data_IF_102329910435
#
_entry.id   IF_102329910435
#
_cell.length_a   1.000
_cell.length_b   1.000
_cell.length_c   1.000
_cell.angle_alpha   90.00
_cell.angle_beta   90.00
_cell.angle_gamma   90.00
#
_symmetry.space_group_name_H-M   'P 1'
#
loop_
_entity.id
_entity.type
_entity.pdbx_description
1 polymer ?
#
# COMPACT_ATOMS: atom_id res chain seq x y z
N UNK A 1 7.14 99.51 -6.64
CA UNK A 1 6.28 99.23 -7.09
C UNK A 1 7.03 98.03 -8.37
N UNK A 2 6.66 97.07 -8.54
CA UNK A 2 7.10 96.43 -9.65
C UNK A 2 8.26 96.36 -10.76
N UNK A 3 9.41 95.74 -10.54
CA UNK A 3 9.55 94.57 -12.13
C UNK A 3 10.73 94.08 -11.74
N UNK A 4 10.36 92.71 -12.58
CA UNK A 4 11.35 92.23 -13.28
C UNK A 4 12.89 91.76 -12.60
N UNK A 5 12.86 90.35 -12.26
CA UNK A 5 13.90 89.41 -12.94
C UNK A 5 15.53 89.11 -13.55
N UNK A 6 15.88 88.03 -13.24
CA UNK A 6 17.10 87.62 -13.49
C UNK A 6 18.25 87.51 -12.05
N UNK A 7 19.35 86.07 -11.91
CA UNK A 7 19.84 85.55 -12.92
C UNK A 7 20.24 83.98 -11.36
N UNK A 8 20.16 82.99 -12.06
CA UNK A 8 20.39 81.75 -11.93
C UNK A 8 21.64 82.19 -10.97
N UNK A 9 21.74 80.75 -10.03
CA UNK A 9 22.76 79.79 -9.44
C UNK A 9 22.56 78.62 -9.79
N UNK A 10 23.26 77.52 -10.64
CA UNK A 10 23.30 76.36 -10.82
C UNK A 10 24.16 75.68 -9.76
N UNK A 11 23.76 74.63 -8.51
CA UNK A 11 24.03 74.59 -7.76
C UNK A 11 23.99 72.61 -8.14
N UNK A 12 24.86 72.17 -8.88
CA UNK A 12 25.54 70.87 -9.42
C UNK A 12 24.90 70.02 -8.15
N UNK A 13 24.22 69.25 -8.03
CA UNK A 13 24.37 68.29 -6.41
C UNK A 13 24.21 66.72 -7.79
N UNK A 14 25.22 66.21 -8.17
CA UNK A 14 25.53 64.99 -8.49
C UNK A 14 24.67 64.19 -7.21
N UNK A 15 23.87 63.29 -7.46
CA UNK A 15 23.21 62.39 -6.78
C UNK A 15 23.47 61.07 -7.16
N UNK A 16 25.00 60.88 -7.13
CA UNK A 16 24.95 59.19 -7.52
C UNK A 16 23.81 58.24 -7.10
N UNK A 17 22.94 58.04 -8.15
CA UNK A 17 22.25 56.82 -7.73
C UNK A 17 22.89 55.46 -8.22
N UNK A 18 23.79 55.14 -6.36
CA UNK A 18 23.90 53.92 -7.20
C UNK A 18 22.84 52.79 -6.92
N UNK A 19 22.47 52.96 -8.26
CA UNK A 19 21.40 51.41 -8.59
C UNK A 19 22.54 50.20 -8.28
N UNK A 20 22.04 49.16 -6.84
CA UNK A 20 22.90 48.19 -6.63
C UNK A 20 21.87 47.45 -7.38
N UNK A 21 22.63 46.86 -8.49
CA UNK A 21 21.27 45.98 -9.45
C UNK A 21 22.11 44.63 -8.43
N UNK A 22 20.45 44.32 -7.14
CA UNK A 22 20.80 42.86 -6.64
C UNK A 22 20.31 41.95 -8.07
N UNK A 23 21.30 41.64 -8.83
CA UNK A 23 21.26 40.24 -9.34
C UNK A 23 20.46 39.11 -8.53
N UNK A 24 19.49 38.94 -8.65
CA UNK A 24 18.77 37.17 -8.11
C UNK A 24 20.08 36.51 -8.60
N UNK A 25 20.63 36.22 -7.84
CA UNK A 25 21.30 34.85 -7.80
C UNK A 25 20.62 33.54 -7.85
N UNK A 26 20.14 33.17 -9.00
CA UNK A 26 19.84 32.05 -9.41
C UNK A 26 20.29 30.83 -8.58
N UNK A 27 19.15 30.21 -7.59
CA UNK A 27 19.64 29.04 -6.45
C UNK A 27 20.24 27.97 -7.98
N UNK A 28 21.10 27.92 -8.56
CA UNK A 28 21.57 27.00 -9.11
C UNK A 28 21.89 25.60 -8.27
N UNK A 29 21.51 24.67 -8.86
CA UNK A 29 21.38 23.19 -8.21
C UNK A 29 21.36 22.88 -6.83
N UNK A 30 20.00 22.82 -6.17
CA UNK A 30 19.77 21.48 -5.34
C UNK A 30 19.68 20.23 -6.15
N UNK A 31 20.68 19.60 -6.28
CA UNK A 31 20.26 18.17 -7.09
C UNK A 31 18.80 17.99 -6.88
N UNK A 32 18.21 17.36 -7.87
CA UNK A 32 16.88 16.97 -8.31
C UNK A 32 16.81 15.52 -7.13
N UNK A 33 16.62 15.51 -6.10
CA UNK A 33 15.81 14.64 -5.02
C UNK A 33 14.74 13.96 -5.92
N UNK A 34 14.86 12.87 -6.51
CA UNK A 34 13.42 12.46 -6.70
C UNK A 34 12.62 11.84 -5.68
N UNK A 35 11.33 12.05 -5.28
CA UNK A 35 10.54 11.73 -4.12
C UNK A 35 10.71 10.32 -4.21
N UNK A 36 10.47 9.56 -3.01
CA UNK A 36 10.33 7.87 -2.65
C UNK A 36 9.26 7.78 -3.32
N UNK A 37 9.52 6.39 -3.90
CA UNK A 37 7.91 5.86 -4.69
C UNK A 37 6.71 6.12 -4.20
N UNK A 38 7.27 5.55 -2.75
CA UNK A 38 5.58 5.34 -1.70
C UNK A 38 5.11 6.93 -0.78
N UNK A 39 5.89 7.79 -1.65
CA UNK A 39 5.43 9.20 -0.40
C UNK A 39 4.53 10.27 -1.22
N UNK A 40 4.14 9.58 -2.92
CA UNK A 40 3.21 10.15 -3.02
C UNK A 40 2.17 8.77 -3.83
N UNK A 41 0.78 9.58 -3.75
CA UNK A 41 -0.50 8.58 -4.57
C UNK A 41 -0.84 8.74 -5.63
N UNK A 42 -0.34 9.40 -6.46
CA UNK A 42 -0.48 9.79 -7.97
C UNK A 42 0.19 8.73 -8.89
N UNK A 43 -1.23 8.42 -9.40
CA UNK A 43 -1.36 7.51 -10.51
C UNK A 43 0.48 7.24 -11.03
N UNK A 44 0.84 6.36 -11.39
CA UNK A 44 1.90 5.86 -12.19
C UNK A 44 1.47 5.45 -13.78
N UNK A 45 1.58 5.80 -14.29
CA UNK A 45 1.64 5.67 -15.92
C UNK A 45 2.93 5.05 -16.52
N UNK A 46 2.31 3.59 -16.52
CA UNK A 46 4.15 3.06 -17.27
C UNK A 46 3.83 1.78 -17.92
N UNK A 47 4.96 0.94 -19.07
CA UNK A 47 4.62 0.21 -19.81
C UNK A 47 5.59 -0.83 -19.26
N UNK A 48 5.54 -2.17 -19.41
CA UNK A 48 6.24 -3.40 -19.02
C UNK A 48 6.62 -4.13 -20.23
N UNK A 49 7.44 -4.19 -21.01
CA UNK A 49 8.20 -4.76 -22.09
C UNK A 49 8.79 -6.25 -21.72
N UNK A 50 8.31 -7.38 -22.17
CA UNK A 50 8.93 -8.84 -22.20
C UNK A 50 8.61 -9.75 -22.88
N UNK A 51 9.02 -11.06 -22.76
CA UNK A 51 8.59 -12.26 -23.36
C UNK A 51 6.91 -12.77 -22.19
N UNK A 52 5.77 -12.26 -22.64
CA UNK A 52 4.83 -12.12 -21.66
C UNK A 52 4.32 -13.70 -21.75
N UNK A 53 4.87 -14.49 -22.99
CA UNK A 53 3.90 -15.95 -23.13
C UNK A 53 4.88 -16.64 -21.98
N UNK A 54 6.47 -16.59 -22.00
CA UNK A 54 7.25 -17.07 -21.41
C UNK A 54 7.36 -16.51 -19.88
N UNK A 55 7.23 -15.71 -19.50
CA UNK A 55 7.02 -15.20 -17.87
C UNK A 55 5.76 -15.65 -17.35
N UNK A 56 4.28 -15.88 -18.20
CA UNK A 56 3.27 -16.09 -17.62
C UNK A 56 3.27 -17.64 -17.40
N UNK A 57 4.03 -18.47 -18.25
CA UNK A 57 3.77 -19.82 -18.45
C UNK A 57 4.86 -20.10 -17.18
N UNK A 58 6.45 -19.66 -16.38
CA UNK A 58 6.78 -19.90 -15.75
C UNK A 58 6.20 -20.19 -14.37
N UNK A 59 5.68 -20.69 -13.80
CA UNK A 59 4.63 -20.49 -12.74
C UNK A 59 5.35 -21.79 -11.72
N UNK A 60 6.27 -22.64 -12.32
CA UNK A 60 7.16 -23.67 -11.29
C UNK A 60 7.96 -23.04 -10.04
N UNK A 61 7.76 -24.39 -9.48
CA UNK A 61 8.73 -24.11 -8.17
C UNK A 61 10.07 -23.47 -8.31
N UNK A 62 10.90 -23.35 -9.70
CA UNK A 62 12.01 -23.03 -10.08
C UNK A 62 12.22 -22.21 -11.04
N UNK A 63 10.96 -21.13 -10.90
CA UNK A 63 10.83 -20.00 -11.95
C UNK A 63 12.05 -19.03 -11.66
N UNK A 64 12.61 -18.69 -12.89
CA UNK A 64 13.34 -17.41 -13.02
C UNK A 64 12.77 -16.14 -13.32
N UNK A 65 13.86 -15.13 -12.99
CA UNK A 65 14.19 -13.98 -13.57
C UNK A 65 13.92 -13.89 -15.08
N UNK A 66 13.08 -13.08 -15.20
CA UNK A 66 13.02 -12.83 -17.12
C UNK A 66 13.27 -11.57 -17.10
N UNK A 67 13.78 -11.35 -18.35
CA UNK A 67 14.63 -9.82 -18.38
C UNK A 67 13.20 -8.76 -18.91
N UNK A 68 12.94 -7.69 -18.79
CA UNK A 68 12.08 -6.56 -19.15
C UNK A 68 12.65 -5.55 -19.41
N UNK A 69 11.63 -4.50 -19.80
CA UNK A 69 12.02 -3.02 -20.12
C UNK A 69 10.86 -2.63 -19.18
N UNK A 70 11.13 -1.19 -18.39
CA UNK A 70 10.05 -0.70 -17.82
C UNK A 70 10.21 0.76 -17.96
N UNK A 71 9.01 1.46 -19.13
CA UNK A 71 8.92 2.71 -19.07
C UNK A 71 7.98 3.57 -18.74
N UNK A 72 8.56 5.19 -18.41
CA UNK A 72 7.25 6.00 -18.36
C UNK A 72 7.93 7.42 -18.44
N UNK A 73 6.97 8.15 -18.65
CA UNK A 73 6.92 9.21 -18.76
C UNK A 73 7.43 10.34 -17.63
N UNK A 74 8.45 10.92 -17.57
CA UNK A 74 8.66 11.98 -16.67
C UNK A 74 9.45 13.47 -17.33
N UNK A 75 7.80 14.24 -17.30
CA UNK A 75 7.73 15.58 -18.37
C UNK A 75 7.62 14.86 -19.21
N UNK A 76 8.87 15.71 -19.98
CA UNK A 76 8.28 15.50 -21.83
C UNK A 76 9.39 14.40 -22.38
N UNK A 77 10.38 13.61 -21.51
CA UNK A 77 10.88 12.29 -21.49
C UNK A 77 10.84 11.09 -20.88
N UNK A 78 10.59 10.41 -21.82
CA UNK A 78 10.22 8.74 -21.77
C UNK A 78 11.79 8.57 -20.73
N UNK A 79 11.72 7.87 -19.67
CA UNK A 79 12.60 6.77 -18.43
C UNK A 79 12.11 5.70 -19.07
N UNK A 80 13.46 4.85 -19.83
CA UNK A 80 13.33 3.76 -19.70
C UNK A 80 14.54 2.38 -18.86
N UNK A 81 13.97 1.86 -18.12
CA UNK A 81 15.34 1.23 -17.45
C UNK A 81 14.91 -0.72 -17.77
N UNK A 82 16.03 -1.19 -17.49
CA UNK A 82 16.01 -2.88 -17.27
C UNK A 82 15.51 -3.48 -15.97
N UNK A 83 14.88 -4.50 -15.91
CA UNK A 83 14.67 -5.04 -14.77
C UNK A 83 14.17 -6.41 -15.21
N UNK A 84 14.08 -7.27 -14.04
CA UNK A 84 13.43 -8.55 -14.10
C UNK A 84 12.23 -8.54 -13.78
N UNK A 85 11.73 -9.92 -14.26
CA UNK A 85 10.06 -10.05 -13.82
C UNK A 85 10.00 -11.27 -13.13
N UNK A 86 9.37 -12.14 -12.01
CA UNK A 86 9.08 -13.15 -11.87
C UNK A 86 7.52 -13.53 -11.32
N UNK A 87 7.28 -14.33 -11.58
CA UNK A 87 6.02 -14.85 -10.74
C UNK A 87 6.19 -15.43 -9.37
N UNK A 88 5.29 -14.80 -8.78
CA UNK A 88 5.07 -14.96 -7.41
C UNK A 88 3.94 -15.60 -6.68
N UNK A 89 3.87 -15.79 -5.58
CA UNK A 89 3.31 -16.51 -4.83
C UNK A 89 2.92 -18.20 -4.43
N UNK A 90 1.55 -18.65 -3.98
CA UNK A 90 1.56 -19.81 -4.23
C UNK A 90 -0.06 -20.20 -4.70
N UNK A 91 -1.13 -19.63 -4.03
CA UNK A 91 -2.65 -19.89 -4.89
C UNK A 91 -2.60 -19.07 -6.29
N UNK A 92 -2.45 -17.81 -6.27
CA UNK A 92 -2.96 -17.29 -7.75
C UNK A 92 -1.60 -17.68 -8.98
N UNK A 93 -1.05 -17.96 -8.37
CA UNK A 93 0.49 -18.97 -8.90
C UNK A 93 -0.08 -20.04 -9.80
N UNK A 94 -0.98 -20.47 -9.72
CA UNK A 94 -1.71 -21.09 -10.47
C UNK A 94 -2.51 -21.14 -11.84
N UNK A 95 -2.19 -21.54 -12.80
CA UNK A 95 -3.06 -20.77 -14.15
C UNK A 95 -4.05 -21.33 -14.01
N UNK A 96 -5.00 -22.06 -13.42
CA UNK A 96 -6.67 -22.54 -13.23
C UNK A 96 -7.27 -21.58 -12.12
N UNK A 97 -6.27 -21.29 -11.62
CA UNK A 97 -7.19 -19.60 -10.66
C UNK A 97 -6.94 -18.65 -11.27
N UNK A 98 -5.44 -17.73 -11.80
CA UNK A 98 -5.22 -16.80 -12.45
C UNK A 98 -4.52 -17.17 -13.70
N UNK A 99 -5.11 -16.44 -14.94
CA UNK A 99 -4.16 -16.62 -16.23
C UNK A 99 -3.13 -15.65 -16.14
N UNK A 100 -3.33 -14.65 -15.36
CA UNK A 100 -2.41 -13.29 -14.82
C UNK A 100 -1.40 -13.84 -13.52
N UNK A 101 -0.67 -14.26 -13.48
CA UNK A 101 0.15 -14.79 -12.18
C UNK A 101 0.26 -13.08 -11.86
N UNK A 102 0.47 -13.24 -10.25
CA UNK A 102 1.16 -12.25 -9.68
C UNK A 102 2.50 -11.92 -9.68
N UNK A 103 3.07 -10.80 -9.96
CA UNK A 103 4.74 -10.41 -10.40
C UNK A 103 5.43 -9.47 -8.90
N UNK A 104 6.64 -10.15 -9.39
CA UNK A 104 7.29 -9.66 -8.66
C UNK A 104 8.17 -8.51 -9.51
N UNK A 105 9.04 -7.64 -9.19
CA UNK A 105 9.56 -6.82 -10.25
C UNK A 105 10.81 -6.69 -9.20
N UNK A 106 12.09 -6.82 -10.00
CA UNK A 106 13.28 -6.41 -8.95
C UNK A 106 14.14 -5.51 -10.00
N UNK A 107 14.59 -4.32 -9.74
CA UNK A 107 15.35 -3.24 -10.30
C UNK A 107 16.95 -3.00 -10.51
N UNK A 108 17.40 -2.99 -11.44
CA UNK A 108 18.82 -2.83 -11.88
C UNK A 108 19.01 -1.48 -11.01
N UNK A 109 19.79 -1.67 -9.75
CA UNK A 109 20.47 -0.42 -9.01
C UNK A 109 20.87 0.34 -10.40
N UNK A 110 22.26 -0.31 -11.02
CA UNK A 110 22.68 0.45 -11.93
C UNK A 110 21.93 1.54 -12.75
N UNK A 111 20.92 1.42 -13.54
CA UNK A 111 20.15 1.79 -14.10
C UNK A 111 19.07 1.95 -13.21
N UNK A 112 18.26 2.24 -12.19
CA UNK A 112 17.35 2.79 -11.79
C UNK A 112 17.47 4.29 -10.56
N UNK A 113 19.06 3.97 -10.31
CA UNK A 113 19.49 5.42 -9.54
C UNK A 113 19.04 6.59 -9.80
N UNK A 114 18.59 6.86 -10.89
CA UNK A 114 17.96 8.05 -11.38
C UNK A 114 16.39 8.41 -11.68
N UNK A 115 15.90 7.77 -11.03
CA UNK A 115 14.19 7.02 -12.04
C UNK A 115 13.54 7.40 -10.53
N UNK A 116 12.63 7.23 -10.44
CA UNK A 116 11.38 6.71 -9.81
C UNK A 116 11.38 5.62 -8.63
N UNK A 117 11.90 4.65 -9.50
CA UNK A 117 12.13 3.54 -8.87
C UNK A 117 13.92 3.68 -8.06
N UNK A 118 14.89 4.68 -7.78
CA UNK A 118 15.85 4.77 -7.27
C UNK A 118 16.65 3.73 -6.54
N UNK A 119 15.43 3.84 -5.49
CA UNK A 119 16.01 3.37 -4.09
C UNK A 119 15.41 2.05 -4.05
N UNK A 120 14.52 1.31 -4.99
CA UNK A 120 13.68 0.43 -5.28
C UNK A 120 14.85 -0.84 -5.25
N UNK A 121 15.32 -2.30 -4.79
CA UNK A 121 15.61 -3.73 -5.35
C UNK A 121 14.95 -4.36 -5.42
N UNK A 122 13.23 -4.67 -4.77
CA UNK A 122 12.27 -5.50 -5.39
C UNK A 122 11.02 -4.97 -4.67
N UNK A 123 10.15 -4.95 -5.54
CA UNK A 123 7.82 -4.74 -5.15
C UNK A 123 7.99 -5.95 -6.03
N UNK A 124 6.66 -6.43 -4.97
CA UNK A 124 5.75 -6.63 -5.27
C UNK A 124 4.41 -6.21 -6.17
N UNK A 125 4.30 -6.74 -7.14
CA UNK A 125 3.62 -6.33 -8.10
C UNK A 125 1.96 -7.10 -7.39
N UNK A 126 0.65 -6.79 -7.42
CA UNK A 126 -0.54 -7.29 -7.43
C UNK A 126 -1.51 -6.71 -8.35
N UNK A 127 -1.62 -7.46 -9.19
CA UNK A 127 -3.15 -6.71 -10.17
C UNK A 127 -3.81 -8.01 -10.54
N UNK A 128 -4.74 -8.25 -12.15
CA UNK A 128 -5.64 -8.01 -12.20
C UNK A 128 -6.41 -9.82 -12.07
N UNK A 129 -4.98 -10.84 -11.83
CA UNK A 129 -5.44 -12.22 -12.04
C UNK A 129 -6.07 -12.80 -13.30
N UNK A 130 -6.92 -12.19 -14.33
CA UNK A 130 -7.92 -12.95 -15.53
C UNK A 130 -8.16 -11.06 -16.09
N UNK A 131 -7.89 -11.03 -17.41
CA UNK A 131 -8.10 -10.15 -18.33
C UNK A 131 -9.35 -9.71 -18.60
N UNK A 132 -10.10 -10.86 -18.70
CA UNK A 132 -11.51 -10.68 -19.19
C UNK A 132 -12.73 -10.25 -18.62
N UNK A 133 -12.75 -10.30 -17.14
CA UNK A 133 -13.29 -10.21 -16.03
C UNK A 133 -13.55 -8.54 -15.98
N UNK A 134 -13.99 -7.69 -15.28
CA UNK A 134 -13.76 -6.52 -14.71
C UNK A 134 -13.86 -6.66 -13.10
N UNK A 135 -14.39 -7.92 -12.88
CA UNK A 135 -14.52 -7.74 -11.24
C UNK A 135 -13.00 -8.03 -10.75
N UNK A 136 -12.29 -9.04 -11.61
CA UNK A 136 -10.70 -8.73 -10.79
C UNK A 136 -9.87 -7.67 -10.80
N UNK A 137 -9.97 -6.74 -11.66
CA UNK A 137 -10.12 -5.15 -11.36
C UNK A 137 -10.77 -4.33 -10.14
N UNK A 138 -11.67 -4.45 -9.61
CA UNK A 138 -12.48 -4.23 -9.03
C UNK A 138 -11.62 -4.87 -7.67
N UNK A 139 -11.54 -6.07 -7.55
CA UNK A 139 -10.57 -6.85 -6.75
C UNK A 139 -9.03 -6.09 -5.86
N UNK A 140 -8.37 -5.62 -7.16
CA UNK A 140 -6.96 -4.92 -7.33
C UNK A 140 -7.30 -4.15 -6.09
N UNK A 141 -8.37 -2.84 -6.72
CA UNK A 141 -9.14 -1.78 -5.91
C UNK A 141 -9.27 -1.87 -4.63
N UNK A 142 -10.11 -2.98 -4.26
CA UNK A 142 -10.30 -2.84 -2.59
C UNK A 142 -9.15 -3.80 -2.21
N UNK A 143 -8.32 -4.74 -2.76
CA UNK A 143 -7.18 -4.66 -1.53
C UNK A 143 -6.23 -3.68 -1.99
N UNK A 144 -5.83 -2.34 -2.76
CA UNK A 144 -5.08 -1.23 -2.48
C UNK A 144 -5.49 -0.40 -1.97
N UNK A 145 -7.45 -0.19 -1.05
CA UNK A 145 -7.88 0.56 -0.11
C UNK A 145 -7.97 -0.17 0.86
N UNK A 146 -7.52 -1.11 1.48
CA UNK A 146 -7.45 -2.01 2.22
C UNK A 146 -6.45 -1.75 2.79
N UNK A 147 -5.20 -1.83 2.14
CA UNK A 147 -3.90 -1.25 2.42
C UNK A 147 -3.70 0.59 2.89
N UNK A 148 -4.44 1.28 2.14
CA UNK A 148 -4.91 2.87 2.31
C UNK A 148 -5.46 2.84 3.99
N UNK A 149 -6.57 1.73 3.84
CA UNK A 149 -7.14 2.23 5.12
C UNK A 149 -6.12 1.90 6.41
N UNK A 150 -5.93 0.46 5.97
CA UNK A 150 -4.83 0.42 7.60
C UNK A 150 -3.58 1.27 7.87
N UNK A 151 -3.51 1.81 6.69
CA UNK A 151 -2.05 3.13 7.20
C UNK A 151 -2.88 4.52 7.35
N UNK A 152 -4.44 4.47 7.67
CA UNK A 152 -4.67 5.50 8.41
C UNK A 152 -4.64 5.10 10.13
N UNK A 153 -4.75 3.76 10.50
CA UNK A 153 -4.97 3.21 11.38
C UNK A 153 -3.19 3.01 12.28
N UNK A 154 -2.13 2.84 11.39
CA UNK A 154 -0.65 2.10 11.78
C UNK A 154 0.09 3.19 11.13
N UNK A 155 1.34 4.05 11.50
CA UNK A 155 2.00 4.04 10.48
C UNK A 155 3.43 3.11 10.22
N UNK A 156 3.23 2.22 10.81
CA UNK A 156 3.88 0.65 10.67
C UNK A 156 3.24 -0.27 9.08
N UNK A 157 2.34 0.30 8.86
CA UNK A 157 1.86 -0.32 7.66
C UNK A 157 2.69 -0.08 6.64
N UNK A 158 2.67 -1.27 5.37
CA UNK A 158 3.22 -1.25 4.42
C UNK A 158 2.51 0.07 3.60
N UNK A 159 3.39 1.28 2.36
CA UNK A 159 2.64 1.86 1.78
C UNK A 159 2.72 1.15 0.38
N UNK A 160 1.36 1.43 -0.11
CA UNK A 160 1.02 1.05 -1.41
C UNK A 160 0.83 2.17 -2.55
N UNK A 161 1.34 2.29 -3.81
CA UNK A 161 1.00 3.18 -5.00
C UNK A 161 0.55 2.30 -6.39
N UNK A 162 -0.61 2.95 -6.70
CA UNK A 162 -1.29 2.55 -7.64
C UNK A 162 -0.64 3.22 -9.08
N UNK A 163 -0.77 1.97 -10.25
CA UNK A 163 0.01 2.37 -11.67
C UNK A 163 -0.52 1.68 -12.42
N UNK A 164 -1.66 2.71 -13.37
CA UNK A 164 -1.70 2.25 -14.69
C UNK A 164 -0.82 1.43 -15.69
N UNK A 165 -0.72 0.06 -15.79
CA UNK A 165 0.36 -0.76 -16.47
C UNK A 165 0.01 -1.07 -17.81
N UNK A 166 1.02 -0.72 -19.30
CA UNK A 166 0.75 -1.38 -20.36
C UNK A 166 1.78 -2.63 -20.33
N UNK A 167 0.99 -3.95 -20.91
CA UNK A 167 1.62 -4.52 -20.87
C UNK A 167 1.80 -5.17 -22.56
N UNK A 168 3.48 -5.47 -22.96
CA UNK A 168 3.63 -5.23 -24.30
C UNK A 168 4.43 -6.45 -24.08
N UNK A 169 4.13 -7.84 -25.47
CA UNK A 169 4.71 -8.95 -25.63
C UNK A 169 6.01 -8.57 -26.39
N UNK A 170 7.23 -8.43 -26.00
CA UNK A 170 8.10 -8.60 -26.87
C UNK A 170 8.36 -9.74 -28.43
N UNK A 171 7.65 -10.66 -28.29
CA UNK A 171 7.86 -11.49 -29.49
C UNK A 171 6.31 -11.19 -30.27
N UNK A 172 5.37 -10.55 -29.86
CA UNK A 172 4.30 -10.16 -30.46
C UNK A 172 2.95 -11.12 -30.30
N UNK A 173 3.17 -11.97 -29.36
CA UNK A 173 2.67 -13.34 -29.70
C UNK A 173 1.05 -13.48 -28.42
N UNK A 174 1.01 -11.92 -27.85
CA UNK A 174 0.23 -11.99 -26.91
C UNK A 174 0.16 -10.45 -27.13
N UNK A 175 -1.58 -9.73 -27.21
CA UNK A 175 -1.72 -8.77 -27.69
C UNK A 175 -1.41 -7.75 -26.29
N UNK A 176 -1.39 -6.66 -26.26
CA UNK A 176 -0.63 -5.39 -25.34
C UNK A 176 -1.98 -5.25 -24.50
N UNK A 177 -1.85 -5.55 -23.01
CA UNK A 177 -3.06 -5.22 -22.32
C UNK A 177 -2.31 -3.72 -21.73
N UNK A 178 -3.36 -3.53 -21.12
CA UNK A 178 -3.65 -2.21 -20.25
C UNK A 178 -4.18 -2.67 -18.88
N UNK A 179 -3.56 -2.04 -17.59
CA UNK A 179 -3.94 -2.59 -16.34
C UNK A 179 -3.64 -2.02 -15.34
N UNK A 180 -4.82 -1.87 -14.08
CA UNK A 180 -3.89 -1.33 -12.95
C UNK A 180 -3.62 -2.05 -11.92
N UNK A 181 -2.39 -2.01 -11.19
CA UNK A 181 -1.99 -2.70 -10.30
C UNK A 181 -1.17 -1.74 -8.92
N UNK A 182 -0.83 -2.56 -8.67
CA UNK A 182 -0.08 -1.44 -7.77
C UNK A 182 0.97 -2.15 -6.53
N UNK A 183 2.22 -1.51 -6.22
CA UNK A 183 3.38 -1.87 -5.84
C UNK A 183 3.20 -2.00 -4.18
N UNK A 184 3.74 -2.70 -3.79
CA UNK A 184 3.82 -2.48 -1.94
C UNK A 184 5.03 -2.06 -1.71
N UNK A 185 5.43 -1.65 -0.81
CA UNK A 185 6.84 -0.68 -0.25
C UNK A 185 7.65 -2.13 0.18
N UNK A 186 8.74 -2.29 -0.21
CA UNK A 186 9.57 -3.51 0.27
C UNK A 186 9.23 -3.61 1.94
N UNK A 187 9.39 -4.46 2.65
CA UNK A 187 9.53 -4.74 3.89
C UNK A 187 10.62 -4.17 4.64
N UNK A 188 11.98 -4.20 4.30
CA UNK A 188 13.02 -3.78 5.32
C UNK A 188 13.14 -1.93 5.02
N UNK A 189 12.71 -1.31 3.70
CA UNK A 189 11.90 -0.32 4.39
C UNK A 189 10.99 0.30 4.60
N UNK A 190 9.65 -0.33 5.06
CA UNK A 190 9.13 -0.10 5.65
C UNK A 190 9.34 -0.30 7.65
N UNK A 191 10.27 -1.18 7.29
CA UNK A 191 10.31 -1.14 8.65
C UNK A 191 11.48 0.08 9.15
N UNK A 192 12.45 0.43 8.47
CA UNK A 192 13.67 1.73 8.71
C UNK A 192 12.53 2.83 8.58
N UNK A 193 11.39 3.10 7.43
CA UNK A 193 10.48 4.23 7.73
C UNK A 193 10.26 4.41 9.33
N UNK A 194 9.96 3.32 9.55
CA UNK A 194 9.61 3.38 10.95
C UNK A 194 10.48 3.15 12.25
N UNK A 195 11.98 3.46 11.89
CA UNK A 195 12.94 3.53 12.90
C UNK A 195 13.21 1.97 13.32
N UNK A 196 12.66 1.12 12.70
CA UNK A 196 12.67 -0.33 13.37
C UNK A 196 13.36 -1.14 12.53
N UNK A 197 13.98 -2.30 13.19
CA UNK A 197 14.39 -3.44 12.33
C UNK A 197 13.34 -5.01 11.95
N UNK A 198 13.55 -5.59 10.61
CA UNK A 198 12.73 -6.75 10.69
C UNK A 198 13.40 -7.54 11.28
N UNK A 199 12.22 -8.54 11.38
CA UNK A 199 12.34 -9.60 12.34
C UNK A 199 11.51 -10.99 11.62
N UNK A 200 12.33 -11.71 11.33
CA UNK A 200 12.35 -12.79 10.29
C UNK A 200 11.99 -14.26 10.94
N UNK A 201 11.88 -14.32 12.82
CA UNK A 201 11.54 -15.29 13.48
C UNK A 201 10.16 -16.24 13.20
N UNK A 202 10.39 -17.43 13.15
CA UNK A 202 9.12 -18.55 11.83
C UNK A 202 8.18 -18.64 13.32
N UNK A 203 8.76 -18.39 14.40
CA UNK A 203 7.12 -18.85 15.42
C UNK A 203 7.22 -17.37 16.39
N UNK A 204 6.22 -16.67 16.88
CA UNK A 204 6.50 -15.64 18.22
C UNK A 204 4.52 -15.97 17.97
N UNK A 205 4.21 -16.39 19.55
CA UNK A 205 3.02 -15.90 20.54
C UNK A 205 2.30 -14.57 20.09
N UNK A 206 1.15 -14.77 19.62
CA UNK A 206 0.91 -13.26 19.54
C UNK A 206 1.03 -12.41 21.02
N UNK A 207 0.66 -13.09 21.84
CA UNK A 207 0.97 -12.41 23.60
C UNK A 207 2.28 -11.86 23.51
N UNK A 208 3.25 -11.99 22.69
CA UNK A 208 4.45 -11.74 22.98
C UNK A 208 5.15 -10.62 21.83
N UNK A 209 4.10 -10.20 21.28
CA UNK A 209 4.12 -8.98 20.60
C UNK A 209 3.86 -7.57 21.13
N UNK A 210 3.81 -6.91 20.51
CA UNK A 210 3.09 -5.47 21.24
C UNK A 210 1.67 -5.43 21.48
N UNK A 211 0.70 -5.72 22.27
CA UNK A 211 0.09 -5.85 22.63
C UNK A 211 -1.42 -5.19 21.96
N UNK A 212 -0.82 -3.54 21.93
CA UNK A 212 -1.84 -2.71 21.53
C UNK A 212 -2.18 -2.85 20.31
N UNK A 213 -0.85 -3.01 18.95
CA UNK A 213 -0.93 -3.25 17.89
C UNK A 213 -1.45 -3.99 17.48
N UNK A 214 -0.88 -5.65 17.99
CA UNK A 214 -1.60 -6.66 17.51
C UNK A 214 -3.12 -6.50 17.61
N UNK A 215 -3.87 -6.16 19.05
CA UNK A 215 -5.08 -5.96 18.97
C UNK A 215 -5.66 -5.19 18.22
N UNK A 216 -4.88 -3.55 17.99
CA UNK A 216 -5.62 -3.01 16.62
C UNK A 216 -5.56 -3.75 15.54
N UNK A 217 -4.98 -4.74 15.07
CA UNK A 217 -4.91 -5.57 13.65
C UNK A 217 -5.81 -6.38 13.83
N UNK A 218 -6.03 -6.93 14.73
CA UNK A 218 -6.81 -8.08 14.93
C UNK A 218 -8.55 -7.65 14.84
N UNK A 219 -8.69 -5.87 15.36
CA UNK A 219 -10.08 -5.51 14.97
C UNK A 219 -10.14 -5.07 14.05
N UNK A 220 -9.04 -4.57 12.64
CA UNK A 220 -9.04 -4.13 11.69
C UNK A 220 -9.13 -5.45 10.88
N UNK A 221 -8.33 -6.43 11.36
CA UNK A 221 -9.08 -7.21 10.23
C UNK A 221 -10.54 -8.52 10.45
N UNK A 222 -10.59 -7.87 11.73
CA UNK A 222 -12.13 -8.67 12.21
C UNK A 222 -13.09 -7.14 10.65
N UNK A 223 -13.01 -5.79 11.07
CA UNK A 223 -13.72 -4.81 10.28
C UNK A 223 -13.75 -5.45 8.73
N UNK A 224 -12.30 -5.87 8.14
CA UNK A 224 -12.47 -5.94 6.81
C UNK A 224 -12.63 -7.41 6.30
N UNK A 225 -13.37 -8.19 7.24
CA UNK A 225 -13.64 -9.33 7.22
C UNK A 225 -12.86 -10.87 6.42
N UNK A 226 -11.32 -10.61 7.42
CA UNK A 226 -10.20 -11.18 6.79
C UNK A 226 -9.42 -12.49 8.01
N UNK A 227 -9.73 -13.50 7.50
CA UNK A 227 -9.27 -14.26 8.66
C UNK A 227 -8.31 -15.03 8.26
N UNK A 228 -7.40 -14.71 6.57
CA UNK A 228 -5.97 -15.60 6.95
C UNK A 228 -5.30 -14.74 7.14
N UNK A 229 -5.19 -15.24 8.20
CA UNK A 229 -3.73 -14.62 8.72
C UNK A 229 -3.27 -15.20 9.94
N UNK A 230 -1.86 -15.11 10.68
CA UNK A 230 -1.64 -15.91 11.72
C UNK A 230 0.01 -15.44 12.78
N UNK A 231 -0.08 -14.81 13.62
CA UNK A 231 1.06 -14.68 14.31
C UNK A 231 2.13 -15.35 14.56
N UNK A 232 1.34 -16.65 14.76
CA UNK A 232 2.65 -17.83 15.46
C UNK A 232 3.22 -18.22 13.94
N UNK A 233 2.92 -18.53 12.79
CA UNK A 233 3.58 -18.90 12.20
C UNK A 233 3.67 -17.78 10.22
N UNK A 234 3.72 -16.15 11.16
CA UNK A 234 4.16 -15.42 9.86
C UNK A 234 2.93 -15.88 8.76
N UNK A 235 1.89 -16.25 8.92
CA UNK A 235 1.45 -16.12 7.59
C UNK A 235 0.27 -14.73 7.54
N UNK A 236 0.78 -14.24 6.09
CA UNK A 236 -0.52 -12.62 6.08
C UNK A 236 0.47 -11.75 7.44
N UNK A 237 1.51 -12.10 7.95
CA UNK A 237 2.10 -11.26 8.72
C UNK A 237 3.81 -11.02 9.01
N UNK A 238 3.88 -9.34 8.71
CA UNK A 238 5.41 -9.13 8.99
C UNK A 238 5.29 -8.53 10.36
N UNK A 239 6.77 -9.15 11.42
CA UNK A 239 7.15 -8.43 12.37
C UNK A 239 8.18 -7.45 12.20
N UNK A 240 8.35 -6.06 12.96
CA UNK A 240 9.19 -4.95 13.09
C UNK A 240 9.15 -4.46 14.45
N UNK A 241 10.68 -4.35 14.90
CA UNK A 241 11.05 -4.05 16.33
C UNK A 241 12.26 -3.02 16.37
N UNK A 242 12.37 -2.05 17.26
CA UNK A 242 13.02 -1.19 17.80
C UNK A 242 14.83 -2.15 17.51
N UNK A 243 14.61 -2.88 18.17
CA UNK A 243 16.21 -4.08 18.71
C UNK A 243 15.73 -5.53 18.75
N UNK A 244 16.94 -6.25 18.12
CA UNK A 244 16.24 -7.90 18.01
C UNK A 244 15.66 -8.67 19.60
N UNK A 245 15.43 -8.07 20.16
CA UNK A 245 15.61 -8.48 21.30
C UNK A 245 13.77 -7.97 21.82
N UNK A 246 13.30 -6.81 21.27
CA UNK A 246 12.26 -5.55 21.74
C UNK A 246 10.92 -6.78 21.69
N UNK A 247 9.70 -6.43 22.26
CA UNK A 247 8.42 -7.15 21.38
C UNK A 247 8.29 -6.47 20.46
N UNK A 248 7.89 -7.39 19.18
CA UNK A 248 7.95 -6.24 17.73
C UNK A 248 6.44 -6.30 17.73
N UNK A 249 5.89 -5.17 16.53
CA UNK A 249 5.03 -5.23 16.24
C UNK A 249 4.25 -5.85 15.22
N UNK A 250 3.38 -5.88 15.06
CA UNK A 250 2.72 -7.27 13.79
C UNK A 250 2.24 -6.16 12.79
N UNK A 251 2.57 -6.64 12.10
CA UNK A 251 2.17 -5.44 10.75
C UNK A 251 1.25 -6.74 9.25
N UNK A 252 -0.27 -6.61 9.13
CA UNK A 252 -0.72 -7.16 8.56
C UNK A 252 -0.38 -6.83 7.24
N UNK A 253 -0.19 -8.05 5.91
CA UNK A 253 -0.30 -7.59 4.58
C UNK A 253 -0.99 -9.15 3.79
N UNK A 254 -1.14 -8.98 2.73
CA UNK A 254 -1.67 -10.09 1.44
C UNK A 254 -3.35 -9.94 2.15
N UNK A 255 -4.39 -8.76 1.45
CA UNK A 255 -5.36 -8.92 2.10
C UNK A 255 -6.63 -9.39 0.66
N UNK A 256 -5.75 -10.38 -0.12
CA UNK A 256 -6.62 -10.86 -1.35
C UNK A 256 -7.95 -11.82 -1.10
N UNK A 257 -7.40 -12.36 0.53
CA UNK A 257 -8.87 -13.21 1.40
C UNK A 257 -9.91 -12.96 2.20
N UNK A 258 -10.02 -11.11 2.18
CA UNK A 258 -10.55 -10.68 2.46
C UNK A 258 -12.05 -10.65 2.23
N UNK A 259 -13.47 -10.58 2.96
CA UNK A 259 -14.66 -9.95 2.57
C UNK A 259 -14.52 -9.12 1.99
N UNK A 260 -13.84 -8.00 2.11
CA UNK A 260 -13.90 -6.47 0.89
C UNK A 260 -13.44 -6.72 -0.30
N UNK A 261 -12.57 -7.85 -0.49
CA UNK A 261 -12.07 -8.07 -1.79
C UNK A 261 -13.10 -9.03 -2.58
N UNK A 262 -13.51 -9.85 -1.57
CA UNK A 262 -14.40 -10.79 -2.41
C UNK A 262 -13.87 -11.87 -3.30
N UNK A 263 -12.62 -11.96 -3.47
CA UNK A 263 -12.54 -12.69 -4.14
C UNK A 263 -13.32 -14.41 -4.85
N UNK A 264 -13.54 -14.31 -5.83
CA UNK A 264 -14.06 -15.66 -6.26
C UNK A 264 -13.38 -17.20 -5.93
N UNK A 265 -12.18 -17.07 -5.58
CA UNK A 265 -11.40 -17.93 -5.44
C UNK A 265 -10.99 -17.85 -3.95
N UNK A 266 -12.06 -17.11 -2.74
CA UNK A 266 -11.29 -16.95 -1.33
C UNK A 266 -12.52 -18.03 -0.98
N UNK A 267 -12.02 -19.05 0.16
CA UNK A 267 -12.94 -20.23 0.82
C UNK A 267 -12.41 -19.76 2.06
N UNK A 268 -13.92 -19.98 2.82
CA UNK A 268 -13.23 -20.38 4.43
C UNK A 268 -12.11 -21.26 5.03
N UNK A 269 -11.18 -21.27 6.05
CA UNK A 269 -10.50 -21.80 6.12
C UNK A 269 -11.43 -23.58 6.71
N UNK A 270 -10.80 -24.52 7.02
CA UNK A 270 -11.31 -25.53 7.48
C UNK A 270 -11.65 -25.59 8.57
N UNK A 271 -10.36 -24.79 9.31
CA UNK A 271 -10.29 -24.69 10.84
C UNK A 271 -10.66 -23.91 11.61
N UNK A 272 -11.35 -23.03 11.31
CA UNK A 272 -12.07 -21.80 11.41
C UNK A 272 -13.79 -22.20 11.05
N UNK A 273 -14.19 -21.80 12.42
CA UNK A 273 -15.81 -22.25 12.56
C UNK A 273 -16.79 -20.84 11.46
N UNK A 274 -16.78 -21.21 10.37
CA UNK A 274 -17.13 -20.02 9.42
C UNK A 274 -17.48 -20.36 8.15
N UNK A 275 -19.19 -20.09 8.20
CA UNK A 275 -19.38 -20.82 6.75
C UNK A 275 -18.93 -20.29 5.58
N UNK A 276 -18.53 -19.29 5.19
CA UNK A 276 -18.34 -18.03 4.54
C UNK A 276 -17.01 -17.02 4.64
N UNK A 277 -16.80 -16.24 3.57
CA UNK A 277 -15.51 -15.34 3.64
C UNK A 277 -16.12 -14.32 4.39
N UNK A 278 -17.17 -14.17 4.39
CA UNK A 278 -17.90 -12.71 4.87
C UNK A 278 -18.53 -12.66 5.77
N UNK A 279 -18.22 -13.91 6.50
CA UNK A 279 -18.54 -14.20 7.93
C UNK A 279 -17.36 -12.98 9.17
N UNK A 280 -17.43 -12.29 9.49
CA UNK A 280 -16.34 -12.17 10.89
C UNK A 280 -16.47 -12.71 11.71
N UNK A 281 -14.59 -12.97 12.12
CA UNK A 281 -14.40 -13.84 13.29
C UNK A 281 -13.16 -12.96 13.49
N UNK A 282 -13.84 -12.73 14.86
CA UNK A 282 -12.43 -12.28 15.56
C UNK A 282 -11.23 -13.09 16.39
N UNK A 283 -10.17 -12.87 15.47
CA UNK A 283 -8.93 -13.94 15.80
C UNK A 283 -8.50 -13.17 16.61
N UNK A 284 -8.08 -12.34 17.47
CA UNK A 284 -7.65 -11.99 18.50
C UNK A 284 -7.30 -12.75 19.77
N UNK A 285 -6.38 -12.21 20.90
CA UNK A 285 -6.91 -12.43 22.48
C UNK A 285 -7.93 -11.46 22.80
N UNK A 286 -8.13 -12.65 23.99
CA UNK A 286 -8.89 -11.78 25.35
C UNK A 286 -8.59 -10.90 25.88
N UNK A 287 -8.84 -9.32 25.91
CA UNK A 287 -8.61 -7.85 26.30
C UNK A 287 -9.65 -7.54 27.72
N UNK A 288 -9.46 -6.43 28.22
CA UNK A 288 -10.42 -6.05 28.39
C UNK A 288 -11.19 -5.22 28.16
N UNK A 289 -12.54 -4.94 28.57
CA UNK A 289 -13.35 -4.03 27.84
C UNK A 289 -12.53 -2.56 27.68
N UNK A 290 -11.66 -1.89 28.80
CA UNK A 290 -10.82 -0.78 28.85
C UNK A 290 -9.98 -0.85 27.68
N UNK A 291 -9.37 -1.95 27.57
CA UNK A 291 -8.35 -2.23 26.12
C UNK A 291 -8.75 -2.06 24.91
N UNK A 292 -10.27 -2.90 24.79
CA UNK A 292 -10.74 -2.79 23.27
C UNK A 292 -11.65 -1.59 23.04
N UNK A 293 -11.90 -0.70 24.19
CA UNK A 293 -12.60 0.64 24.35
C UNK A 293 -11.29 1.78 23.51
N UNK A 294 -10.12 1.53 24.35
CA UNK A 294 -9.02 1.85 23.86
C UNK A 294 -8.85 1.97 21.92
N UNK A 295 -8.66 1.01 21.57
CA UNK A 295 -8.73 0.34 20.37
C UNK A 295 -10.01 1.04 19.68
N UNK A 296 -11.27 0.83 20.15
CA UNK A 296 -12.60 1.26 19.40
C UNK A 296 -12.74 2.84 19.17
N UNK A 297 -11.95 3.43 19.72
CA UNK A 297 -12.04 4.94 20.00
C UNK A 297 -11.84 5.54 19.02
N UNK A 298 -9.84 5.19 18.43
CA UNK A 298 -9.21 4.80 16.97
C UNK A 298 -9.75 4.64 16.20
N UNK A 299 -10.79 3.48 15.99
CA UNK A 299 -11.42 3.52 15.06
C UNK A 299 -12.83 4.25 14.43
N UNK A 300 -13.61 4.96 15.60
CA UNK A 300 -14.44 5.56 15.68
C UNK A 300 -13.75 7.50 14.97
N UNK A 301 -12.74 7.24 15.67
CA UNK A 301 -12.20 8.52 15.30
C UNK A 301 -11.52 8.77 13.97
N UNK A 302 -11.56 7.55 13.14
CA UNK A 302 -11.21 6.83 12.05
C UNK A 302 -11.68 6.96 11.19
N UNK A 303 -13.28 7.00 11.34
CA UNK A 303 -14.81 6.60 10.58
C UNK A 303 -14.87 7.35 9.35
N UNK A 304 -14.81 8.56 9.39
CA UNK A 304 -14.81 9.26 8.43
C UNK A 304 -13.69 8.85 7.01
N UNK A 305 -12.69 9.04 7.61
CA UNK A 305 -11.22 9.02 6.73
C UNK A 305 -10.99 7.95 6.27
N UNK A 306 -11.84 6.52 6.78
CA UNK A 306 -11.74 5.26 6.41
C UNK A 306 -12.89 5.15 5.59
N UNK A 307 -14.19 5.82 5.46
CA UNK A 307 -15.15 5.90 4.39
C UNK A 307 -14.84 6.77 3.27
N UNK A 308 -14.23 7.93 3.73
CA UNK A 308 -13.64 8.71 2.37
C UNK A 308 -13.28 8.02 1.55
N UNK A 309 -12.03 7.18 1.82
CA UNK A 309 -11.34 6.19 0.74
C UNK A 309 -12.01 5.36 -0.02
N UNK A 310 -13.23 5.24 -0.24
CA UNK A 310 -13.70 4.54 -0.96
C UNK A 310 -15.46 5.28 -1.18
N UNK A 311 -15.70 5.97 -0.65
CA UNK A 311 -16.58 7.19 -1.00
C UNK A 311 -16.15 8.04 -2.56
N UNK A 312 -14.93 8.63 -2.46
CA UNK A 312 -14.27 9.08 -3.19
C UNK A 312 -13.33 8.46 -4.60
N UNK A 313 -13.42 7.33 -3.98
CA UNK A 313 -13.08 6.59 -4.89
C UNK A 313 -13.38 6.87 -6.86
N UNK A 314 -12.72 6.95 -7.96
CA UNK A 314 -14.05 6.84 -9.05
C UNK A 314 -13.47 5.56 -9.53
N UNK A 315 -12.23 4.29 -9.43
CA UNK A 315 -12.29 3.04 -9.85
C UNK A 315 -13.00 2.34 -9.26
N UNK A 316 -13.58 2.63 -8.01
CA UNK A 316 -14.93 0.89 -7.68
C UNK A 316 -16.06 1.64 -8.41
N UNK A 317 -16.50 0.97 -8.76
CA UNK A 317 -18.04 0.68 -9.27
C UNK A 317 -19.17 0.77 -8.09
N UNK A 318 -20.09 1.38 -8.41
CA UNK A 318 -21.31 1.78 -6.95
C UNK A 318 -21.74 0.70 -6.22
N UNK A 319 -22.17 -0.76 -7.27
CA UNK A 319 -22.31 -2.06 -6.34
C UNK A 319 -20.97 -2.32 -5.36
N UNK A 320 -19.75 -2.11 -5.62
CA UNK A 320 -18.72 -2.49 -5.08
C UNK A 320 -18.74 -1.31 -3.55
N UNK A 321 -18.61 -0.46 -4.04
CA UNK A 321 -18.74 0.89 -2.62
C UNK A 321 -19.75 0.38 -1.86
N UNK A 322 -20.97 0.21 -2.30
CA UNK A 322 -22.17 0.23 -1.63
C UNK A 322 -22.03 -1.42 -0.62
N UNK A 323 -21.34 -1.71 -1.25
CA UNK A 323 -21.24 -3.18 -0.76
C UNK A 323 -20.20 -2.99 0.69
N UNK A 324 -19.43 -2.33 0.56
CA UNK A 324 -18.30 -2.20 1.45
C UNK A 324 -18.10 -1.32 1.97
N UNK A 325 -19.60 -0.31 2.23
CA UNK A 325 -19.52 0.87 3.09
C UNK A 325 -21.11 -0.04 4.01
N UNK A 326 -21.82 -0.38 3.52
CA UNK A 326 -22.66 -1.26 4.21
C UNK A 326 -21.96 -2.59 5.35
N UNK A 327 -20.36 -3.47 4.76
CA UNK A 327 -20.23 -3.73 5.25
C UNK A 327 -19.39 -2.83 6.64
N UNK A 328 -18.78 -1.58 6.25
CA UNK A 328 -18.71 -0.87 7.31
C UNK A 328 -19.17 -0.59 8.55
N UNK A 329 -20.57 -0.33 8.27
CA UNK A 329 -21.90 0.14 8.94
C UNK A 329 -22.15 -0.71 10.12
N UNK A 330 -22.02 -1.65 9.48
CA UNK A 330 -22.30 -3.08 10.36
C UNK A 330 -20.56 -3.49 11.42
N UNK A 331 -19.63 -2.86 10.97
CA UNK A 331 -18.50 -2.93 12.04
C UNK A 331 -18.80 -2.11 12.83
N UNK A 332 -19.17 -0.91 12.63
CA UNK A 332 -19.26 0.36 13.57
C UNK A 332 -21.11 -0.41 14.42
N UNK A 333 -22.17 -0.66 14.26
CA UNK A 333 -22.88 -1.11 14.92
C UNK A 333 -22.12 -1.94 16.06
N UNK A 334 -21.25 -3.25 15.23
CA UNK A 334 -21.19 -3.84 16.70
C UNK A 334 -20.11 -3.23 17.46
N UNK A 335 -19.35 -2.53 17.04
CA UNK A 335 -18.38 -1.78 17.93
C UNK A 335 -19.36 -0.31 19.00
N UNK A 336 -20.37 -0.33 18.50
CA UNK A 336 -20.72 0.72 19.63
C UNK A 336 -22.11 0.16 20.22
N UNK A 337 -21.99 -1.08 19.85
CA UNK A 337 -22.73 -2.45 21.00
C UNK A 337 -22.56 -2.70 22.13
N UNK A 338 -22.60 -2.38 23.46
CA UNK A 338 -21.63 -3.07 24.72
C UNK A 338 -22.60 -5.02 24.44
N UNK A 339 -23.34 -5.18 23.66
CA UNK A 339 -23.64 -6.55 24.19
C UNK A 339 -22.69 -7.19 22.72
N UNK A 340 -23.36 -6.55 21.79
CA UNK A 340 -21.86 -7.12 21.00
C UNK A 340 -20.62 -6.96 20.42
N UNK A 341 -20.13 -5.89 21.72
CA UNK A 341 -18.72 -6.25 22.14
C UNK A 341 -18.26 -7.66 22.58
N UNK A 342 -19.11 -7.53 23.74
CA UNK A 342 -19.28 -8.80 25.01
C UNK A 342 -19.24 -10.51 23.70
N UNK A 343 -20.24 -10.02 23.12
CA UNK A 343 -20.04 -11.44 22.62
C UNK A 343 -19.10 -11.46 21.59
N UNK A 344 -18.17 -10.81 20.49
CA UNK A 344 -17.45 -11.05 19.66
C UNK A 344 -16.35 -10.52 19.82
N UNK A 345 -15.89 -9.77 20.82
CA UNK A 345 -14.72 -9.49 21.29
C UNK A 345 -14.18 -10.18 22.75
N UNK A 346 -14.94 -10.46 23.47
CA UNK A 346 -14.84 -11.19 24.48
C UNK A 346 -14.75 -12.61 24.88
N UNK A 347 -16.26 -13.09 24.84
CA UNK A 347 -16.55 -14.17 24.72
C UNK A 347 -16.43 -15.09 23.31
N UNK A 348 -16.43 -14.89 22.35
CA UNK A 348 -15.87 -15.72 21.28
C UNK A 348 -14.32 -15.26 21.35
N UNK A 349 -13.69 -14.42 21.73
CA UNK A 349 -12.14 -14.08 21.52
C UNK A 349 -11.30 -15.56 22.17
N UNK A 350 -10.15 -15.58 21.43
CA UNK A 350 -9.08 -17.17 22.21
C UNK A 350 -8.50 -16.67 23.27
N UNK A 351 -8.70 -17.41 24.14
CA UNK A 351 -8.49 -17.38 25.31
C UNK A 351 -7.05 -17.76 25.81
N UNK A 352 -5.99 -17.66 26.42
CA UNK A 352 -5.00 -18.04 26.71
C UNK A 352 -5.02 -19.36 27.32
N UNK A 353 -4.92 -20.35 26.67
CA UNK A 353 -4.26 -21.84 27.33
C UNK A 353 -3.35 -21.88 27.75
N UNK A 354 -2.91 -21.75 29.13
CA UNK A 354 -1.90 -22.27 30.40
C UNK A 354 -1.65 -23.46 29.77
N UNK A 355 -0.97 -24.13 29.61
CA UNK A 355 -0.80 -26.01 29.94
C UNK A 355 0.49 -25.77 30.94
#
# INVERSE_FOLDING_TARGET
MKLSFKITVLFALLFFFAQGSYAQVEELDKPYVASDLFESDTLIELSITTNLKELIKDTGKKSKYHQARLSYHQGDSIVSIIVELKTRGHYRKNKNVCAFPPLRIKFNQATSSYTLFHDQDKLKIVGHCRNSNPRFQQMVFQEYLIYKAYQILSPESFRVRLARVTYKDSADEIKPLTEYIFFIEDFEKMARRNGKIPIYKERIHQEHTMIFEATRMAVFQFMVGNTDWGVPTLHNIKLIASTPTSRPVTVPYDFDWSSLVNAPYAVPNEKLDVDNIHQRLYRGYKRTPEELEFVFKEFRMKKDAIYSLYQNNTLLNEKEKKRVLDYFDEFYEIIDDPKQIQRFFIDDARQLKYK
#
